data_IF_094353721943
#
_entry.id   IF_094353721943
#
_cell.length_a   1.000
_cell.length_b   1.000
_cell.length_c   1.000
_cell.angle_alpha   90.00
_cell.angle_beta   90.00
_cell.angle_gamma   90.00
#
_symmetry.space_group_name_H-M   'P 1'
#
loop_
_entity.id
_entity.type
_entity.pdbx_description
1 polymer ?
#
# COMPACT_ATOMS: atom_id res chain seq x y z
N UNK A 1 3.36 36.45 11.46
CA UNK A 1 2.70 35.24 11.62
C UNK A 1 3.76 33.66 11.44
N UNK A 2 4.50 33.06 12.14
CA UNK A 2 5.27 32.16 12.08
C UNK A 2 4.63 31.08 11.44
N UNK A 3 4.86 30.69 10.08
CA UNK A 3 4.33 29.50 10.09
C UNK A 3 5.32 28.57 10.92
N UNK A 4 4.37 27.61 11.84
CA UNK A 4 4.90 26.37 12.67
C UNK A 4 4.81 25.60 11.36
N UNK A 5 6.04 25.04 11.54
CA UNK A 5 6.80 23.58 10.37
C UNK A 5 6.15 22.72 10.99
N UNK A 6 4.58 22.30 11.07
CA UNK A 6 4.41 21.39 11.23
C UNK A 6 5.10 19.98 11.07
N UNK A 7 4.55 19.03 12.25
CA UNK A 7 6.10 17.99 12.11
C UNK A 7 5.95 16.93 11.19
N UNK A 8 7.07 16.40 10.58
CA UNK A 8 7.43 16.09 9.39
C UNK A 8 6.28 14.29 9.24
N UNK A 9 6.00 14.31 10.66
CA UNK A 9 5.31 12.70 10.31
C UNK A 9 3.40 12.99 10.38
N UNK A 10 3.08 14.05 10.27
CA UNK A 10 1.73 14.08 9.61
C UNK A 10 1.18 14.16 8.46
N UNK A 11 0.35 13.09 7.62
CA UNK A 11 -0.43 13.39 6.63
C UNK A 11 -0.97 14.52 6.33
N UNK A 12 -0.70 15.19 5.56
CA UNK A 12 -2.04 16.15 5.24
C UNK A 12 -2.47 15.63 4.17
N UNK A 13 -3.74 16.06 4.18
CA UNK A 13 -5.06 15.43 3.25
C UNK A 13 -4.76 16.81 2.37
N UNK A 14 -4.39 17.44 1.88
CA UNK A 14 -3.58 17.80 1.02
C UNK A 14 -2.59 17.06 -0.04
N UNK A 15 -1.57 16.46 0.91
CA UNK A 15 -0.69 15.44 0.20
C UNK A 15 -1.44 14.48 -0.72
N UNK A 16 -2.59 13.95 -0.23
CA UNK A 16 -3.58 13.06 -0.85
C UNK A 16 -3.96 13.49 -2.25
N UNK A 17 -4.23 15.16 -2.17
CA UNK A 17 -5.38 15.91 -3.54
C UNK A 17 -4.07 15.58 -4.42
N UNK A 18 -2.40 15.60 -4.04
CA UNK A 18 -1.29 16.22 -5.10
C UNK A 18 -1.26 14.70 -6.31
N UNK A 19 -1.06 14.85 -7.43
CA UNK A 19 -0.53 13.61 -8.28
C UNK A 19 0.60 13.27 -6.96
N UNK A 20 1.10 11.66 -7.28
CA UNK A 20 1.63 10.62 -6.77
C UNK A 20 3.22 11.10 -6.96
N UNK A 21 3.55 11.83 -8.01
CA UNK A 21 4.66 12.10 -9.10
C UNK A 21 5.29 13.10 -7.95
N UNK A 22 4.46 14.34 -8.06
CA UNK A 22 4.79 15.41 -7.40
C UNK A 22 4.67 15.13 -5.75
N UNK A 23 4.02 14.51 -4.91
CA UNK A 23 4.45 13.88 -3.69
C UNK A 23 5.67 13.40 -3.49
N UNK A 24 6.10 12.45 -4.35
CA UNK A 24 7.75 11.82 -4.35
C UNK A 24 8.63 13.16 -4.51
N UNK A 25 8.58 13.39 -5.37
CA UNK A 25 9.72 15.05 -5.80
C UNK A 25 9.66 16.01 -4.70
N UNK A 26 8.53 16.48 -4.07
CA UNK A 26 8.58 17.34 -3.09
C UNK A 26 9.40 16.15 -1.61
N UNK A 27 9.29 15.00 -1.45
CA UNK A 27 9.94 14.37 -0.16
C UNK A 27 11.07 13.97 -0.72
N UNK A 28 11.19 14.39 -2.11
CA UNK A 28 12.63 13.66 -2.03
C UNK A 28 13.94 14.68 -2.08
N UNK A 29 13.28 15.97 -2.85
CA UNK A 29 13.91 17.06 -2.64
C UNK A 29 14.06 17.54 -0.74
N UNK A 30 13.05 17.21 -0.14
CA UNK A 30 13.45 16.97 1.84
C UNK A 30 14.46 16.04 1.86
N UNK A 31 14.58 14.98 1.91
CA UNK A 31 15.40 14.17 1.98
C UNK A 31 16.82 14.77 1.52
N UNK A 32 17.15 15.27 0.11
CA UNK A 32 18.24 15.74 0.07
C UNK A 32 18.53 17.21 0.72
N UNK A 33 18.01 17.57 0.59
CA UNK A 33 18.06 19.16 2.02
C UNK A 33 18.63 18.78 3.02
N UNK A 34 17.94 17.43 3.64
CA UNK A 34 17.98 17.42 5.25
C UNK A 34 19.62 16.28 5.29
N UNK A 35 19.52 15.47 4.53
CA UNK A 35 21.04 14.98 3.91
C UNK A 35 21.99 15.69 3.81
N UNK A 36 22.14 16.26 2.89
CA UNK A 36 23.55 17.15 2.39
C UNK A 36 23.49 18.63 2.82
N UNK A 37 22.59 18.93 3.54
CA UNK A 37 22.56 20.99 3.97
C UNK A 37 22.64 21.57 2.42
N UNK A 38 22.39 21.04 1.35
CA UNK A 38 22.13 21.71 0.07
C UNK A 38 21.39 22.15 -1.03
N UNK A 39 20.81 23.10 -1.66
CA UNK A 39 19.98 23.29 -2.74
C UNK A 39 19.74 21.87 -3.42
N UNK A 40 18.62 21.31 -3.93
CA UNK A 40 18.65 20.37 -4.50
C UNK A 40 19.02 20.37 -6.08
N UNK A 41 19.95 20.11 -6.66
CA UNK A 41 20.13 20.21 -7.98
C UNK A 41 18.75 19.59 -8.94
N UNK A 42 18.76 20.46 -10.27
CA UNK A 42 17.94 20.11 -11.47
C UNK A 42 17.56 18.83 -11.00
N UNK A 43 18.54 17.94 -11.30
CA UNK A 43 17.83 16.31 -11.26
C UNK A 43 18.83 15.84 -10.40
N UNK A 44 18.05 15.57 -9.52
CA UNK A 44 18.24 14.52 -8.01
C UNK A 44 18.69 13.12 -8.30
N UNK A 45 19.29 12.58 -7.65
CA UNK A 45 19.61 11.24 -7.88
C UNK A 45 18.65 10.26 -7.29
N UNK A 46 18.24 9.12 -8.20
CA UNK A 46 17.10 8.50 -8.36
C UNK A 46 17.03 7.26 -6.62
N UNK A 47 18.29 7.84 -6.23
CA UNK A 47 18.21 7.39 -4.42
C UNK A 47 17.11 7.86 -3.87
N UNK A 48 17.19 9.40 -3.75
CA UNK A 48 16.68 10.03 -2.65
C UNK A 48 14.69 10.16 -3.49
N UNK A 49 14.52 10.15 -4.50
CA UNK A 49 13.11 8.98 -5.43
C UNK A 49 12.83 8.12 -4.66
N UNK A 50 13.61 7.13 -4.94
CA UNK A 50 13.17 5.91 -4.14
C UNK A 50 13.06 6.05 -2.16
N UNK A 51 13.89 6.88 -1.51
CA UNK A 51 13.73 6.95 -0.18
C UNK A 51 12.54 7.68 0.18
N UNK A 52 12.23 8.58 -0.95
CA UNK A 52 11.15 9.52 -0.70
C UNK A 52 9.82 8.46 -0.63
N UNK A 53 9.71 7.48 -1.49
CA UNK A 53 8.79 6.40 -1.69
C UNK A 53 8.21 5.61 -0.67
N UNK A 54 9.73 5.41 0.18
CA UNK A 54 9.52 4.45 1.33
C UNK A 54 8.87 4.89 2.88
N UNK A 55 9.60 6.43 2.86
CA UNK A 55 9.11 7.11 3.60
C UNK A 55 7.64 7.54 3.39
N UNK A 56 7.38 8.14 2.24
CA UNK A 56 5.75 8.30 2.03
C UNK A 56 4.84 6.82 2.61
N UNK A 57 5.41 5.62 1.79
CA UNK A 57 4.48 4.63 1.90
C UNK A 57 4.69 4.36 3.67
N UNK A 58 5.84 4.11 4.70
CA UNK A 58 5.60 4.41 6.13
C UNK A 58 4.72 5.09 6.99
N UNK A 59 5.06 6.53 6.07
CA UNK A 59 3.47 7.53 6.82
C UNK A 59 2.64 7.19 6.93
N UNK A 60 1.97 6.54 5.24
CA UNK A 60 0.73 6.73 4.67
C UNK A 60 0.32 5.41 5.88
N UNK A 61 1.33 4.50 5.86
CA UNK A 61 0.30 3.43 6.75
C UNK A 61 0.11 3.69 8.38
N UNK A 62 1.35 4.29 8.71
CA UNK A 62 0.94 5.06 9.83
C UNK A 62 -0.22 5.68 10.30
N UNK A 63 -0.51 6.30 9.51
CA UNK A 63 -1.51 7.25 9.42
C UNK A 63 -3.06 6.28 9.19
N UNK A 64 -3.48 5.59 8.51
CA UNK A 64 -3.69 4.55 8.23
C UNK A 64 -4.16 3.42 9.39
N UNK A 65 -3.35 3.27 10.30
CA UNK A 65 -3.32 2.27 11.28
C UNK A 65 -4.07 3.24 12.19
N UNK A 66 -3.36 4.41 12.30
CA UNK A 66 -4.27 5.47 13.79
C UNK A 66 -5.66 5.64 13.20
N UNK A 67 -6.35 6.08 11.81
CA UNK A 67 -6.87 6.43 11.72
C UNK A 67 -8.23 5.15 11.71
N UNK A 68 -7.43 4.05 11.57
CA UNK A 68 -8.37 2.77 11.67
C UNK A 68 -8.61 2.60 12.90
N UNK A 69 -7.60 2.58 14.15
CA UNK A 69 -7.40 2.96 15.34
C UNK A 69 -8.64 3.70 15.92
N UNK A 70 -8.78 5.08 15.63
CA UNK A 70 -9.28 6.03 16.09
C UNK A 70 -10.86 5.82 15.77
N UNK A 71 -11.10 5.43 14.71
CA UNK A 71 -12.56 4.50 13.80
C UNK A 71 -13.02 3.41 14.59
N UNK A 72 -12.35 2.72 15.15
CA UNK A 72 -12.29 1.49 15.79
C UNK A 72 -12.84 1.80 17.14
N UNK A 73 -12.27 2.78 17.76
CA UNK A 73 -12.74 3.39 19.24
C UNK A 73 -13.93 3.76 19.50
N UNK A 74 -14.72 5.00 17.70
CA UNK A 74 -15.53 5.72 17.39
C UNK A 74 -16.54 4.84 17.54
N UNK A 75 -16.75 4.03 16.42
CA UNK A 75 -17.53 3.53 15.82
C UNK A 75 -17.60 1.77 15.87
N UNK A 76 -17.30 1.66 16.88
CA UNK A 76 -16.61 -0.47 17.15
C UNK A 76 -16.47 -0.78 16.10
N UNK A 77 -15.00 -1.93 16.26
CA UNK A 77 -14.10 -2.56 15.23
C UNK A 77 -16.15 -3.18 14.57
N UNK A 78 -15.43 -2.79 13.44
CA UNK A 78 -16.12 -3.48 12.07
C UNK A 78 -16.26 -4.97 12.23
N UNK A 79 -17.37 -5.68 12.42
CA UNK A 79 -17.83 -6.94 12.24
C UNK A 79 -16.63 -7.81 11.62
N UNK A 80 -16.70 -7.31 10.33
CA UNK A 80 -16.10 -7.65 9.31
C UNK A 80 -15.18 -6.88 8.61
N UNK A 81 -13.85 -6.92 8.31
CA UNK A 81 -13.19 -6.04 7.61
C UNK A 81 -13.12 -6.18 5.91
N UNK A 82 -12.67 -5.60 4.82
CA UNK A 82 -12.75 -5.91 3.49
C UNK A 82 -11.47 -7.30 3.18
N UNK A 83 -11.02 -7.15 4.07
CA UNK A 83 -9.56 -8.46 3.99
C UNK A 83 -10.42 -9.52 5.06
N UNK A 84 -11.08 -9.68 5.50
CA UNK A 84 -11.17 -11.37 6.39
C UNK A 84 -12.54 -12.33 6.19
N UNK A 85 -12.99 -11.50 5.03
CA UNK A 85 -13.61 -12.65 4.27
C UNK A 85 -13.21 -13.74 3.04
N UNK A 86 -12.07 -14.10 3.74
CA UNK A 86 -11.50 -15.38 3.11
C UNK A 86 -12.73 -16.46 3.07
N UNK A 87 -13.21 -16.89 2.07
CA UNK A 87 -13.91 -18.24 2.54
C UNK A 87 -12.94 -19.42 2.92
N UNK A 88 -13.42 -20.26 3.54
CA UNK A 88 -12.47 -21.58 3.99
C UNK A 88 -11.28 -21.93 3.45
N UNK A 89 -10.49 -22.02 3.30
CA UNK A 89 -9.09 -22.74 2.95
C UNK A 89 -10.21 -24.06 1.91
N UNK A 90 -11.01 -25.15 2.60
CA UNK A 90 -11.36 -26.09 1.73
C UNK A 90 -12.58 -25.61 0.63
N UNK A 91 -12.90 -24.34 1.29
CA UNK A 91 -14.10 -23.92 -0.45
C UNK A 91 -13.52 -23.29 -1.45
N UNK A 92 -12.19 -22.33 -0.95
CA UNK A 92 -11.40 -21.82 -2.49
C UNK A 92 -10.43 -23.26 -2.96
N UNK A 93 -10.35 -24.80 -1.85
CA UNK A 93 -9.63 -25.37 -2.95
C UNK A 93 -10.65 -26.34 -4.01
N UNK A 94 -12.25 -25.91 -3.51
CA UNK A 94 -12.94 -26.80 -4.31
C UNK A 94 -13.81 -25.97 -5.72
N UNK A 95 -13.04 -24.53 -5.88
CA UNK A 95 -13.01 -24.02 -7.12
C UNK A 95 -12.41 -24.58 -8.04
N UNK A 96 -13.16 -24.59 -8.90
CA UNK A 96 -12.58 -25.58 -10.30
C UNK A 96 -11.27 -24.56 -10.60
N UNK A 97 -11.03 -23.79 -10.45
CA UNK A 97 -9.70 -22.90 -10.47
C UNK A 97 -8.74 -23.45 -9.75
N UNK A 98 -7.94 -24.31 -10.59
CA UNK A 98 -6.56 -24.72 -10.43
C UNK A 98 -5.10 -23.98 -9.69
N UNK A 99 -4.57 -24.47 -8.52
CA UNK A 99 -3.80 -23.78 -8.15
C UNK A 99 -2.55 -23.39 -9.26
N UNK A 100 -2.61 -21.73 -9.77
CA UNK A 100 -1.96 -21.13 -10.49
C UNK A 100 -0.56 -20.97 -10.09
N UNK A 101 0.09 -22.02 -11.10
CA UNK A 101 1.49 -21.84 -11.01
C UNK A 101 2.06 -20.66 -11.19
N UNK A 102 2.87 -19.80 -10.24
CA UNK A 102 3.50 -18.67 -10.32
C UNK A 102 4.40 -18.27 -11.62
N UNK A 103 4.08 -17.32 -12.52
CA UNK A 103 4.52 -17.72 -13.83
C UNK A 103 6.15 -17.27 -14.04
N UNK A 104 6.28 -16.48 -12.55
CA UNK A 104 7.58 -16.00 -12.79
C UNK A 104 8.52 -16.96 -12.04
N UNK A 105 8.02 -17.61 -10.98
CA UNK A 105 8.81 -18.65 -9.76
C UNK A 105 9.03 -20.09 -10.49
N UNK A 106 7.67 -20.73 -11.22
CA UNK A 106 7.27 -21.85 -11.80
C UNK A 106 7.23 -22.62 -11.11
N UNK A 107 7.68 -23.02 -10.17
CA UNK A 107 7.40 -23.99 -9.00
C UNK A 107 6.64 -23.77 -7.78
N UNK A 108 6.02 -23.06 -7.60
CA UNK A 108 4.98 -22.64 -6.39
C UNK A 108 3.71 -22.09 -7.24
N UNK A 109 2.93 -22.45 -6.62
CA UNK A 109 1.02 -21.97 -6.78
C UNK A 109 1.14 -20.89 -5.69
N UNK A 110 0.28 -19.86 -6.64
CA UNK A 110 -0.35 -18.64 -6.02
C UNK A 110 -0.82 -19.21 -5.02
N UNK A 111 -0.59 -18.63 -3.57
CA UNK A 111 -1.51 -18.66 -2.38
C UNK A 111 -2.70 -17.11 -2.49
N UNK A 112 -3.83 -17.72 -2.63
CA UNK A 112 -4.78 -16.84 -2.24
C UNK A 112 -4.57 -16.05 -0.83
N UNK A 113 -4.37 -14.40 -1.57
CA UNK A 113 -4.50 -13.72 0.12
C UNK A 113 -5.71 -12.68 0.23
N UNK A 114 -6.53 -12.28 -0.63
CA UNK A 114 -8.01 -11.79 -0.72
C UNK A 114 -8.99 -12.59 -1.84
N UNK A 115 -9.82 -12.13 -2.10
CA UNK A 115 -10.98 -12.48 -2.54
C UNK A 115 -10.86 -12.28 -4.18
N UNK A 116 -10.56 -13.00 -5.50
CA UNK A 116 -9.52 -12.88 -6.45
C UNK A 116 -8.35 -12.07 -6.50
N UNK A 117 -7.29 -12.28 -5.69
CA UNK A 117 -5.93 -11.64 -5.35
C UNK A 117 -5.43 -13.01 -5.12
N UNK A 118 -4.25 -13.34 -5.97
CA UNK A 118 -3.14 -14.27 -5.94
C UNK A 118 -1.73 -13.91 -5.33
N UNK A 119 -0.83 -14.59 -4.51
CA UNK A 119 0.09 -14.40 -4.28
C UNK A 119 1.72 -15.30 -4.06
N UNK A 120 2.96 -14.91 -5.05
CA UNK A 120 3.75 -16.47 -4.61
C UNK A 120 4.51 -16.05 -3.28
N UNK A 121 4.37 -16.73 -2.12
CA UNK A 121 5.07 -16.39 -1.15
C UNK A 121 6.90 -16.68 -1.69
N UNK A 122 7.52 -16.82 -2.58
CA UNK A 122 8.52 -17.32 -2.83
C UNK A 122 9.52 -15.98 -3.46
N UNK A 123 8.58 -15.48 -5.06
CA UNK A 123 9.05 -14.29 -5.34
C UNK A 123 7.68 -12.74 -5.17
N UNK A 124 7.13 -13.48 -4.56
CA UNK A 124 5.95 -11.64 -4.07
C UNK A 124 5.32 -11.76 -4.97
N UNK A 125 5.35 -12.21 -6.34
CA UNK A 125 4.54 -12.04 -7.52
C UNK A 125 2.96 -12.52 -7.55
N UNK A 126 2.28 -11.38 -7.64
CA UNK A 126 0.54 -11.21 -7.46
C UNK A 126 -0.33 -10.95 -8.52
N UNK A 127 -0.97 -11.50 -8.32
CA UNK A 127 -2.22 -11.43 -10.01
C UNK A 127 -3.41 -11.37 -8.88
N UNK A 128 -4.76 -10.31 -9.59
CA UNK A 128 -5.86 -10.11 -9.40
C UNK A 128 -6.20 -10.91 -10.78
N UNK A 129 -7.77 -11.36 -10.65
CA UNK A 129 -8.43 -12.45 -11.53
C UNK A 129 -10.06 -11.99 -11.05
N UNK A 130 -10.57 -10.73 -11.18
CA UNK A 130 -11.54 -10.00 -10.88
C UNK A 130 -12.76 -10.51 -11.25
N UNK A 131 -12.77 -11.08 -13.03
CA UNK A 131 -13.65 -11.41 -13.09
C UNK A 131 -14.29 -13.28 -12.63
N UNK A 132 -13.60 -13.53 -11.88
CA UNK A 132 -14.24 -15.07 -11.28
C UNK A 132 -14.53 -14.64 -10.04
N UNK A 133 -15.18 -13.67 -9.33
CA UNK A 133 -15.74 -13.23 -7.98
C UNK A 133 -17.13 -12.32 -8.55
N UNK A 134 -17.91 -12.52 -9.42
CA UNK A 134 -18.80 -11.77 -9.60
C UNK A 134 -19.45 -10.64 -8.22
N UNK A 135 -19.37 -9.59 -7.98
CA UNK A 135 -19.27 -8.68 -7.04
C UNK A 135 -20.86 -8.91 -6.99
N UNK A 136 -21.08 -9.51 -6.00
CA UNK A 136 -22.96 -9.21 -5.63
C UNK A 136 -22.75 -7.81 -5.53
N UNK A 137 -23.53 -7.30 -6.68
CA UNK A 137 -24.30 -5.99 -6.49
C UNK A 137 -25.28 -6.13 -5.58
N UNK A 138 -25.05 -5.36 -4.03
CA UNK A 138 -25.92 -4.87 -3.29
C UNK A 138 -26.93 -3.45 -3.62
#
# INVERSE_FOLDING_TARGET
MAEEKAPPDRIFFEEVKKPIEQVIADEAIRIYKEKTGQPPPKELPKEFYKLAMVNILKRWQKALKEAYTTATAIFGKPEKTPFEELPPLEELRKSPYTPIVCPRCKRRTLKPVARGVYVCENCGYWISIPKLFPTRRR
#
